data_IF_137998436199
#
_entry.id   IF_137998436199
#
_cell.length_a   1.000
_cell.length_b   1.000
_cell.length_c   1.000
_cell.angle_alpha   90.00
_cell.angle_beta   90.00
_cell.angle_gamma   90.00
#
_symmetry.space_group_name_H-M   'P 1'
#
loop_
_entity.id
_entity.type
_entity.pdbx_description
1 polymer ?
#
# COMPACT_ATOMS: atom_id res chain seq x y z
N UNK A 1 -13.12 -6.65 6.86
CA UNK A 1 -12.18 -5.86 5.68
C UNK A 1 -11.70 -7.39 4.94
N UNK A 2 -11.50 -7.74 4.03
CA UNK A 2 -10.65 -8.79 3.31
C UNK A 2 -9.58 -8.43 3.28
N UNK A 3 -8.67 -9.63 3.38
CA UNK A 3 -7.09 -9.34 3.10
C UNK A 3 -6.68 -9.26 1.55
N UNK A 4 -6.11 -8.94 1.46
CA UNK A 4 -6.06 -8.44 -0.38
C UNK A 4 -4.77 -8.62 -0.56
N UNK A 5 -3.37 -8.79 -1.53
CA UNK A 5 -2.16 -9.20 -1.91
C UNK A 5 -1.60 -7.98 -2.38
N UNK A 6 -0.58 -7.44 -2.17
CA UNK A 6 0.14 -6.38 -2.71
C UNK A 6 -0.03 -6.26 -4.01
N UNK A 7 0.19 -7.10 -5.12
CA UNK A 7 -0.03 -7.66 -6.20
C UNK A 7 -1.83 -7.06 -6.11
N UNK A 8 -2.68 -7.25 -5.73
CA UNK A 8 -3.74 -7.11 -6.17
C UNK A 8 -4.12 -5.57 -5.88
N UNK A 9 -3.50 -4.85 -4.69
CA UNK A 9 -3.75 -3.34 -4.96
C UNK A 9 -2.56 -2.70 -5.55
N UNK A 10 -2.12 -3.44 -6.38
CA UNK A 10 -0.92 -2.42 -7.44
C UNK A 10 -1.52 -2.46 -9.01
N UNK A 11 -2.34 -3.62 -8.98
CA UNK A 11 -3.11 -4.30 -10.09
C UNK A 11 -3.98 -3.40 -10.29
N UNK A 12 -5.24 -3.17 -9.27
CA UNK A 12 -6.29 -2.20 -9.34
C UNK A 12 -6.28 -1.05 -8.21
N UNK A 13 -5.18 0.29 -9.01
CA UNK A 13 -4.79 0.89 -7.53
C UNK A 13 -6.10 1.88 -7.30
N UNK A 14 -7.14 2.27 -8.24
CA UNK A 14 -8.50 3.11 -7.92
C UNK A 14 -9.41 2.29 -7.05
N UNK A 15 -9.40 0.59 -7.24
CA UNK A 15 -10.17 0.12 -6.36
C UNK A 15 -9.90 0.44 -4.42
N UNK A 16 -8.21 0.84 -4.58
CA UNK A 16 -7.77 0.85 -2.91
C UNK A 16 -8.84 1.45 -2.02
N UNK A 17 -8.99 1.49 -0.52
CA UNK A 17 -9.34 2.16 0.52
C UNK A 17 -8.67 2.94 0.94
N UNK A 18 -8.78 3.10 2.14
CA UNK A 18 -8.03 4.11 3.08
C UNK A 18 -6.17 3.80 2.99
N UNK A 19 -5.92 3.45 4.54
CA UNK A 19 -4.43 3.14 4.67
C UNK A 19 -4.33 1.83 4.63
N UNK A 20 -3.34 1.24 3.60
CA UNK A 20 -2.85 -0.12 3.67
C UNK A 20 -2.29 -0.45 4.97
N UNK A 21 -2.32 -1.71 5.23
CA UNK A 21 -1.19 -1.93 6.54
C UNK A 21 -0.41 -2.91 6.18
N UNK A 22 0.57 -3.58 5.94
CA UNK A 22 1.41 -4.89 6.02
C UNK A 22 2.37 -5.57 7.15
N UNK A 23 2.48 -6.84 6.93
CA UNK A 23 3.07 -7.36 8.32
C UNK A 23 4.47 -7.08 8.57
N UNK A 24 4.77 -6.35 9.85
CA UNK A 24 5.85 -5.75 10.10
C UNK A 24 7.29 -5.76 9.29
N UNK A 25 7.86 -7.21 8.89
CA UNK A 25 8.81 -7.36 8.09
C UNK A 25 9.05 -6.94 6.68
N UNK A 26 9.47 -5.39 6.35
CA UNK A 26 9.33 -4.97 5.28
C UNK A 26 9.84 -5.89 3.91
N UNK A 27 11.26 -6.21 4.67
CA UNK A 27 12.22 -6.44 3.81
C UNK A 27 12.19 -8.32 3.73
N UNK A 28 10.78 -8.86 3.85
CA UNK A 28 10.37 -10.13 3.80
C UNK A 28 8.83 -10.14 2.63
N UNK A 29 8.32 -8.51 2.67
CA UNK A 29 7.38 -8.49 1.57
C UNK A 29 7.11 -9.12 -0.24
N UNK A 30 5.99 -9.42 -0.74
CA UNK A 30 6.45 -9.75 -1.97
C UNK A 30 5.34 -9.41 -2.66
N UNK A 31 4.72 -9.68 -3.78
CA UNK A 31 3.72 -9.40 -4.45
C UNK A 31 2.38 -9.94 -4.04
N UNK A 32 2.95 -11.63 -3.06
CA UNK A 32 1.66 -12.41 -2.62
C UNK A 32 1.66 -11.95 -1.01
N UNK A 33 2.28 -11.12 -0.91
CA UNK A 33 2.52 -10.70 0.86
C UNK A 33 0.94 -9.97 1.14
N UNK A 34 -0.23 -10.89 1.91
CA UNK A 34 -1.21 -10.19 2.60
C UNK A 34 -1.39 -8.71 3.41
N UNK A 35 -1.99 -7.74 2.84
CA UNK A 35 -2.08 -6.68 3.40
C UNK A 35 -3.73 -6.36 3.88
N UNK A 36 -4.40 -5.22 4.28
CA UNK A 36 -5.73 -4.87 4.71
C UNK A 36 -5.64 -3.55 4.91
N UNK A 37 -6.75 -3.28 4.41
CA UNK A 37 -6.92 -1.42 4.48
C UNK A 37 -7.82 -1.28 5.38
N UNK A 38 -7.21 -0.26 6.31
CA UNK A 38 -8.58 0.66 7.53
C UNK A 38 -9.91 0.89 7.09
N UNK A 39 -10.60 0.89 7.64
CA UNK A 39 -11.85 2.12 7.39
C UNK A 39 -11.26 3.82 7.48
N UNK A 40 -12.19 4.46 7.06
CA UNK A 40 -12.15 6.44 7.18
C UNK A 40 -12.07 6.30 8.82
N UNK A 41 -10.92 6.95 9.44
CA UNK A 41 -11.10 7.32 10.54
C UNK A 41 -11.91 8.52 10.97
N UNK A 42 -12.40 9.15 9.76
CA UNK A 42 -13.53 10.45 10.07
C UNK A 42 -14.81 9.94 10.56
N UNK A 43 -15.21 8.59 10.29
CA UNK A 43 -16.46 7.65 10.18
C UNK A 43 -16.54 7.60 12.15
N UNK A 44 -15.33 7.52 12.66
CA UNK A 44 -15.20 7.30 13.74
C UNK A 44 -14.81 8.28 14.99
N UNK A 45 -15.16 7.92 16.38
CA UNK A 45 -14.67 9.46 17.33
C UNK A 45 -12.79 9.50 17.10
N UNK A 46 -13.04 10.92 17.57
CA UNK A 46 -11.09 11.44 17.17
C UNK A 46 -9.96 10.39 17.87
N UNK A 47 -10.40 9.90 19.06
CA UNK A 47 -9.60 9.00 19.63
C UNK A 47 -10.06 7.57 19.86
N UNK A 48 -10.89 7.32 18.75
CA UNK A 48 -11.16 5.74 18.80
C UNK A 48 -10.02 5.02 17.47
N UNK A 49 -10.03 3.96 17.76
CA UNK A 49 -8.88 2.99 17.27
C UNK A 49 -9.66 1.64 16.35
N UNK A 50 -10.92 2.38 16.42
CA UNK A 50 -11.96 1.00 15.86
C UNK A 50 -12.18 0.95 14.15
N UNK A 51 -11.26 1.64 14.01
CA UNK A 51 -11.18 1.90 12.19
C UNK A 51 -9.74 1.05 12.23
N UNK A 52 -9.11 1.01 13.01
CA UNK A 52 -8.12 0.15 12.37
C UNK A 52 -8.32 -1.57 12.16
N UNK A 53 -7.86 -2.16 11.63
CA UNK A 53 -7.84 -3.50 11.55
C UNK A 53 -7.30 -4.67 12.74
N UNK A 54 -7.59 -5.16 12.83
CA UNK A 54 -7.13 -6.12 14.10
C UNK A 54 -6.19 -6.66 14.21
N UNK A 55 -5.26 -6.73 12.75
CA UNK A 55 -3.80 -7.31 12.58
C UNK A 55 -3.27 -5.84 13.44
N UNK A 56 -3.27 -4.94 13.09
CA UNK A 56 -2.67 -3.67 13.93
C UNK A 56 -2.39 -4.19 15.37
N UNK A 57 -3.84 -4.33 15.65
CA UNK A 57 -3.72 -4.87 17.27
C UNK A 57 -3.23 -5.82 17.92
N UNK A 58 -3.34 -6.71 16.86
CA UNK A 58 -3.07 -8.20 17.47
C UNK A 58 -1.62 -8.77 16.70
N UNK A 59 -1.43 -8.44 15.76
CA UNK A 59 -0.38 -8.54 15.40
C UNK A 59 0.83 -7.54 15.25
N UNK A 60 0.40 -6.56 15.19
CA UNK A 60 1.53 -5.13 15.29
C UNK A 60 2.02 -4.85 13.46
N UNK A 61 0.50 -5.19 12.50
CA UNK A 61 1.01 -4.62 11.42
C UNK A 61 0.85 -3.63 11.49
N UNK A 62 1.83 -2.72 10.35
CA UNK A 62 2.59 -1.77 10.28
C UNK A 62 1.33 -0.51 9.08
N UNK A 63 1.25 0.73 9.32
CA UNK A 63 0.79 1.74 8.49
C UNK A 63 2.06 1.41 7.34
N UNK A 64 1.08 1.57 6.37
CA UNK A 64 2.36 1.80 4.90
C UNK A 64 1.83 3.31 4.11
N UNK A 65 1.15 2.95 2.89
CA UNK A 65 1.13 3.74 2.45
C UNK A 65 -0.77 3.91 2.48
N UNK A 66 -1.09 5.65 2.20
CA UNK A 66 -2.82 5.66 1.39
C UNK A 66 -3.61 5.08 0.34
N UNK A 67 -4.24 5.08 -0.38
CA UNK A 67 -4.68 4.76 -1.14
C UNK A 67 -3.78 5.92 -2.55
N UNK A 68 -4.45 6.96 -1.95
CA UNK A 68 -3.91 8.10 -2.91
C UNK A 68 -2.85 7.98 -3.49
N UNK A 69 -1.63 7.60 -2.01
CA UNK A 69 -0.08 7.66 -2.59
C UNK A 69 -0.15 6.15 -3.50
N UNK A 70 -0.92 5.56 -3.41
CA UNK A 70 -0.66 4.16 -3.71
C UNK A 70 -0.91 4.18 -5.51
N UNK A 71 -2.11 5.40 -5.40
CA UNK A 71 -2.28 5.60 -6.97
C UNK A 71 -1.53 6.22 -8.23
N UNK A 72 -0.79 7.64 -6.71
CA UNK A 72 0.39 8.24 -7.80
C UNK A 72 1.41 7.55 -8.01
N UNK A 73 1.96 6.49 -6.92
CA UNK A 73 3.03 5.78 -7.42
C UNK A 73 2.91 4.95 -8.60
N UNK A 74 2.31 4.13 -8.85
CA UNK A 74 1.60 3.61 -9.99
C UNK A 74 1.12 4.47 -11.51
N UNK A 75 1.12 5.36 -11.29
CA UNK A 75 0.78 6.22 -12.07
C UNK A 75 1.88 7.13 -12.59
N UNK A 76 3.27 7.77 -11.51
CA UNK A 76 4.37 7.95 -11.61
C UNK A 76 4.82 6.41 -12.89
N UNK A 77 4.99 5.61 -12.11
CA UNK A 77 5.36 4.14 -12.90
C UNK A 77 5.18 4.25 -14.36
N UNK A 78 3.69 4.82 -14.99
CA UNK A 78 2.94 4.26 -16.02
C UNK A 78 3.79 5.29 -16.57
N UNK A 79 3.75 6.98 -16.43
CA UNK A 79 4.47 7.89 -16.78
C UNK A 79 5.64 7.43 -17.76
N UNK A 80 6.15 7.16 -16.79
CA UNK A 80 8.39 6.54 -17.57
C UNK A 80 7.84 5.36 -18.06
N UNK A 81 7.21 4.42 -18.13
CA UNK A 81 7.65 3.18 -18.43
C UNK A 81 6.76 2.95 -19.55
N UNK A 82 5.09 3.72 -19.60
CA UNK A 82 4.10 3.56 -20.29
C UNK A 82 3.45 2.07 -20.19
N UNK A 83 3.79 0.98 -19.92
CA UNK A 83 3.43 -0.13 -19.21
C UNK A 83 4.26 -0.89 -18.43
N UNK A 84 4.70 -0.73 -16.91
CA UNK A 84 5.05 -1.25 -16.26
C UNK A 84 4.89 -2.75 -15.85
N UNK A 85 5.72 -3.77 -15.82
CA UNK A 85 4.99 -4.48 -15.24
C UNK A 85 4.64 -4.65 -13.86
N UNK A 86 4.52 -5.68 -13.27
CA UNK A 86 3.71 -5.41 -11.36
C UNK A 86 4.64 -6.17 -10.63
N UNK A 87 6.32 -6.51 -10.82
CA UNK A 87 7.48 -6.24 -10.23
C UNK A 87 8.09 -4.61 -10.25
N UNK A 88 7.65 -4.05 -11.15
CA UNK A 88 8.29 -2.30 -11.40
C UNK A 88 7.29 -1.96 -10.57
N UNK A 89 6.10 -2.19 -10.60
CA UNK A 89 5.32 -1.55 -9.65
C UNK A 89 5.40 -1.99 -8.07
N UNK A 90 5.64 -2.86 -7.54
CA UNK A 90 6.22 -3.44 -6.65
C UNK A 90 7.87 -2.80 -6.12
N UNK A 91 8.53 -2.92 -7.23
CA UNK A 91 10.04 -1.75 -6.64
C UNK A 91 9.46 -0.24 -6.64
N UNK A 92 8.65 0.62 -6.95
CA UNK A 92 8.00 1.65 -7.31
C UNK A 92 7.47 1.33 -5.37
N UNK A 93 6.60 0.85 -5.31
CA UNK A 93 5.63 0.89 -3.62
C UNK A 93 6.81 0.80 -2.90
N UNK A 94 7.60 -0.12 -2.67
CA UNK A 94 8.98 -0.13 -1.92
C UNK A 94 9.62 1.14 -1.97
N UNK A 95 9.99 1.66 -2.88
CA UNK A 95 11.39 2.53 -2.87
C UNK A 95 9.88 3.99 -2.36
N UNK A 96 9.03 4.21 -2.25
CA UNK A 96 8.35 5.21 -2.24
C UNK A 96 8.21 4.86 -0.53
N UNK A 97 7.47 3.90 -0.23
CA UNK A 97 7.60 3.52 1.58
C UNK A 97 8.88 3.46 2.20
N UNK A 98 9.71 3.69 1.57
CA UNK A 98 11.57 3.73 2.58
C UNK A 98 12.30 5.30 1.83
N UNK A 99 11.32 5.72 1.07
CA UNK A 99 12.54 6.99 0.81
C UNK A 99 11.37 8.28 0.68
N UNK A 100 9.98 8.05 0.83
CA UNK A 100 8.98 9.00 0.58
C UNK A 100 9.25 10.22 -0.70
N UNK A 101 9.38 8.96 -1.61
CA UNK A 101 9.48 9.70 -3.04
C UNK A 101 9.01 8.50 -4.20
N UNK A 102 9.26 9.54 -5.28
CA UNK A 102 9.13 8.76 -6.76
C UNK A 102 10.26 7.39 -7.17
N UNK A 103 10.17 6.44 -7.47
CA UNK A 103 11.46 5.65 -8.40
C UNK A 103 11.76 6.18 -9.49
N UNK A 104 12.79 6.64 -9.82
CA UNK A 104 13.30 6.90 -11.19
C UNK A 104 13.65 5.41 -11.94
N UNK A 105 13.21 5.22 -13.30
CA UNK A 105 13.88 4.19 -13.87
C UNK A 105 14.58 4.36 -14.83
N UNK A 106 15.68 3.94 -14.81
CA UNK A 106 16.74 4.64 -15.53
C UNK A 106 16.63 3.73 -17.17
N UNK A 107 16.50 4.95 -17.98
CA UNK A 107 16.22 4.28 -19.41
C UNK A 107 17.42 3.78 -20.40
#
# INVERSE_FOLDING_TARGET
MELISIRDVLSHPEENLNWFYLPPNSGQWNLDTLGIFSLDSRDFAPDSDEYLPEQVKKMGWIETLDAASIEDVVENAIEELENPSINQLFDAFIFYYENDAFLEFEN
#
